data_IF_211362570103
#
_entry.id   IF_211362570103
#
_cell.length_a   1.000
_cell.length_b   1.000
_cell.length_c   1.000
_cell.angle_alpha   90.00
_cell.angle_beta   90.00
_cell.angle_gamma   90.00
#
_symmetry.space_group_name_H-M   'P 1'
#
loop_
_entity.id
_entity.type
_entity.pdbx_description
1 polymer ?
#
# COMPACT_ATOMS: atom_id res chain seq x y z
N UNK A 1 -11.99 -26.16 23.01
CA UNK A 1 -10.90 -25.48 22.15
C UNK A 1 -10.93 -25.25 20.72
N UNK A 2 -12.14 -24.51 20.34
CA UNK A 2 -12.60 -23.85 18.72
C UNK A 2 -12.73 -22.56 18.99
N UNK A 3 -12.84 -21.85 20.16
CA UNK A 3 -13.62 -20.08 19.98
C UNK A 3 -12.26 -19.19 19.51
N UNK A 4 -11.36 -19.69 20.28
CA UNK A 4 -9.70 -18.80 20.39
C UNK A 4 -9.39 -18.79 18.81
N UNK A 5 -9.39 -19.62 18.21
CA UNK A 5 -8.64 -19.90 16.47
C UNK A 5 -9.80 -18.75 15.58
N UNK A 6 -10.95 -18.67 15.93
CA UNK A 6 -11.99 -18.12 15.12
C UNK A 6 -11.60 -16.63 14.62
N UNK A 7 -11.61 -16.22 15.77
CA UNK A 7 -11.10 -14.88 15.96
C UNK A 7 -9.67 -14.35 15.29
N UNK A 8 -8.88 -15.50 14.97
CA UNK A 8 -7.43 -15.32 14.52
C UNK A 8 -7.82 -15.11 13.12
N UNK A 9 -8.66 -16.00 12.60
CA UNK A 9 -8.91 -16.43 11.33
C UNK A 9 -9.83 -15.31 10.35
N UNK A 10 -10.70 -14.87 11.63
CA UNK A 10 -11.72 -13.50 11.19
C UNK A 10 -10.57 -12.34 10.84
N UNK A 11 -9.80 -12.32 11.58
CA UNK A 11 -8.75 -11.06 11.93
C UNK A 11 -7.92 -11.26 10.12
N UNK A 12 -7.18 -12.16 10.03
CA UNK A 12 -6.42 -12.41 8.88
C UNK A 12 -7.31 -12.53 7.58
N UNK A 13 -8.42 -12.72 7.67
CA UNK A 13 -9.85 -11.95 6.79
C UNK A 13 -9.57 -11.19 6.04
N UNK A 14 -9.94 -10.29 7.23
CA UNK A 14 -9.96 -8.77 7.04
C UNK A 14 -9.19 -8.10 6.45
N UNK A 15 -7.74 -8.79 7.16
CA UNK A 15 -6.40 -8.18 6.47
C UNK A 15 -5.99 -8.69 5.12
N UNK A 16 -6.42 -9.75 4.54
CA UNK A 16 -6.31 -10.13 3.23
C UNK A 16 -7.58 -9.53 2.14
N UNK A 17 -8.81 -9.25 2.92
CA UNK A 17 -9.91 -8.19 2.37
C UNK A 17 -9.21 -6.65 1.78
N UNK A 18 -8.58 -6.37 3.15
CA UNK A 18 -8.22 -5.40 2.69
C UNK A 18 -6.95 -5.25 2.10
N UNK A 19 -5.97 -6.14 1.56
CA UNK A 19 -5.20 -5.86 0.51
C UNK A 19 -5.43 -6.53 -0.86
N UNK A 20 -6.57 -7.21 -1.06
CA UNK A 20 -7.42 -7.47 -1.94
C UNK A 20 -8.12 -6.57 -2.65
N UNK A 21 -8.67 -5.04 -1.81
CA UNK A 21 -9.22 -4.19 -2.48
C UNK A 21 -8.39 -3.37 -2.73
N UNK A 22 -7.20 -3.34 -2.37
CA UNK A 22 -6.53 -2.09 -2.89
C UNK A 22 -5.13 -2.98 -3.67
N UNK A 23 -5.61 -3.83 -4.31
CA UNK A 23 -4.72 -4.30 -5.50
C UNK A 23 -4.41 -3.94 -6.84
N UNK A 24 -5.57 -3.60 -7.44
CA UNK A 24 -5.59 -3.07 -8.32
C UNK A 24 -5.63 -1.61 -8.30
N UNK A 25 -5.35 -1.01 -7.00
CA UNK A 25 -5.27 0.86 -7.14
C UNK A 25 -4.03 1.23 -7.62
N UNK A 26 -4.55 2.29 -9.06
CA UNK A 26 -3.53 2.92 -9.83
C UNK A 26 -2.15 3.82 -8.71
N UNK A 27 -1.61 2.98 -8.96
CA UNK A 27 -0.12 4.48 -8.71
C UNK A 27 -0.05 5.66 -9.69
N UNK A 28 0.00 6.63 -9.98
CA UNK A 28 0.75 7.46 -11.00
C UNK A 28 2.20 7.40 -11.44
N UNK A 29 2.25 7.06 -12.67
CA UNK A 29 3.52 6.50 -12.88
C UNK A 29 4.69 7.92 -13.02
N UNK A 30 4.45 9.37 -12.97
CA UNK A 30 4.86 10.52 -12.32
C UNK A 30 5.33 10.52 -11.01
N UNK A 31 4.57 10.00 -10.18
CA UNK A 31 4.83 9.21 -8.54
C UNK A 31 5.83 10.05 -8.18
N UNK A 32 6.68 10.85 -7.72
CA UNK A 32 8.07 10.78 -7.06
C UNK A 32 7.71 10.08 -5.66
N UNK A 33 8.22 9.00 -5.16
CA UNK A 33 7.70 8.38 -3.68
C UNK A 33 8.88 8.90 -2.77
N UNK A 34 10.29 9.58 -3.06
CA UNK A 34 10.51 10.95 -2.08
C UNK A 34 9.47 12.02 -1.25
N UNK A 35 8.03 11.84 -2.03
CA UNK A 35 7.57 12.73 -1.46
C UNK A 35 6.48 12.07 -0.35
N UNK A 36 6.89 10.84 -0.44
CA UNK A 36 5.72 10.07 0.32
C UNK A 36 6.39 10.04 1.83
N UNK A 37 6.10 10.97 2.73
CA UNK A 37 6.28 10.88 4.23
C UNK A 37 6.43 9.81 4.70
N UNK A 38 7.47 9.20 5.42
CA UNK A 38 7.56 8.18 6.58
C UNK A 38 8.22 6.51 5.54
N UNK A 39 8.54 6.70 4.08
CA UNK A 39 9.43 5.81 3.54
C UNK A 39 10.56 6.10 3.32
N UNK A 40 10.87 4.67 3.93
CA UNK A 40 12.65 4.91 4.15
C UNK A 40 13.42 5.15 2.47
N UNK A 41 14.83 5.36 3.02
CA UNK A 41 15.25 5.84 1.40
C UNK A 41 15.40 4.59 0.36
N UNK A 42 15.64 3.16 1.13
CA UNK A 42 15.72 1.89 0.54
C UNK A 42 14.38 1.61 -0.15
N UNK A 43 13.10 1.43 0.33
CA UNK A 43 11.82 1.73 -0.11
C UNK A 43 11.40 2.36 -1.30
N UNK A 44 11.91 3.99 -1.20
CA UNK A 44 12.03 4.81 -2.48
C UNK A 44 12.45 3.90 -3.42
N UNK A 45 13.86 3.88 -3.10
CA UNK A 45 14.79 3.53 -4.25
C UNK A 45 13.88 2.16 -5.16
N UNK A 46 13.71 1.18 -4.24
CA UNK A 46 13.35 0.26 -4.72
C UNK A 46 11.63 0.55 -5.57
N UNK A 47 11.05 1.57 -5.39
CA UNK A 47 9.70 1.52 -5.65
C UNK A 47 10.09 2.45 -7.61
N UNK A 48 11.06 3.27 -6.81
CA UNK A 48 11.82 4.33 -8.46
C UNK A 48 12.16 3.46 -9.44
N UNK A 49 12.56 2.21 -9.03
CA UNK A 49 13.56 1.44 -9.88
C UNK A 49 12.33 0.03 -10.24
N UNK A 50 11.43 -0.27 -9.53
CA UNK A 50 10.14 -1.15 -9.99
C UNK A 50 9.17 -0.36 -10.72
N UNK A 51 8.92 0.55 -10.74
CA UNK A 51 7.85 1.84 -11.46
C UNK A 51 6.41 1.10 -11.61
N UNK A 52 6.04 0.46 -10.47
CA UNK A 52 4.71 -0.40 -10.21
C UNK A 52 3.58 0.02 -10.63
N UNK A 53 2.57 0.12 -11.46
CA UNK A 53 1.52 0.03 -11.98
C UNK A 53 0.55 0.49 -10.76
N UNK A 54 0.55 -0.59 -10.04
CA UNK A 54 -0.34 -1.10 -9.02
C UNK A 54 -0.07 -0.94 -7.40
N UNK A 55 -1.10 -0.68 -6.35
CA UNK A 55 -0.49 -0.77 -5.07
C UNK A 55 -0.12 -2.43 -4.86
N UNK A 56 -0.76 -3.41 -5.25
CA UNK A 56 -0.72 -4.63 -5.53
C UNK A 56 0.67 -5.38 -6.10
N UNK A 57 1.46 -4.63 -7.53
CA UNK A 57 2.26 -4.94 -7.54
C UNK A 57 3.58 -4.31 -6.64
N UNK A 58 3.68 -3.40 -5.70
CA UNK A 58 4.20 -2.65 -4.90
C UNK A 58 4.40 -3.11 -3.88
N UNK A 59 3.19 -3.67 -3.43
CA UNK A 59 3.25 -4.71 -2.26
C UNK A 59 4.50 -6.13 -2.29
N UNK A 60 4.41 -6.68 -3.61
CA UNK A 60 5.02 -7.69 -3.96
C UNK A 60 6.45 -7.64 -4.41
N UNK A 61 7.23 -6.25 -4.13
CA UNK A 61 8.68 -5.79 -4.33
C UNK A 61 9.20 -6.93 -2.91
N UNK A 62 10.39 -7.32 -3.55
CA UNK A 62 11.23 -7.75 -1.99
C UNK A 62 11.76 -6.69 -0.85
N UNK A 63 11.58 -7.31 -0.32
CA UNK A 63 12.12 -6.04 1.39
C UNK A 63 10.85 -5.01 1.13
N UNK A 64 9.86 -4.96 0.48
CA UNK A 64 8.47 -4.04 0.77
C UNK A 64 7.98 -4.71 2.14
N UNK A 65 7.23 -3.32 2.97
CA UNK A 65 6.76 -3.71 4.29
C UNK A 65 5.03 -3.45 4.67
N UNK A 66 4.28 -3.72 5.06
CA UNK A 66 2.64 -3.60 5.37
C UNK A 66 2.59 -1.94 5.67
N UNK A 67 3.30 -1.50 6.29
CA UNK A 67 3.52 -0.15 6.73
C UNK A 67 3.60 0.79 5.34
N UNK A 68 4.79 0.73 4.64
CA UNK A 68 5.50 1.22 3.30
C UNK A 68 3.52 1.09 2.60
N UNK A 69 3.18 -0.04 2.22
CA UNK A 69 1.91 -0.16 1.82
C UNK A 69 0.90 0.99 2.05
N UNK A 70 1.02 0.84 3.13
CA UNK A 70 -0.30 1.45 4.18
C UNK A 70 0.40 2.97 3.92
N UNK A 71 1.29 3.63 3.87
CA UNK A 71 1.52 4.91 3.40
C UNK A 71 1.19 5.36 2.29
N UNK A 72 1.72 4.77 1.27
CA UNK A 72 1.33 4.97 0.06
C UNK A 72 -0.15 4.81 -0.32
N UNK A 73 -1.13 4.10 0.13
CA UNK A 73 -2.26 4.35 0.01
C UNK A 73 -2.56 5.56 0.75
N UNK A 74 -2.28 5.93 1.84
CA UNK A 74 -2.99 7.15 2.71
C UNK A 74 -2.18 8.34 1.74
N UNK A 75 -1.49 8.51 1.09
CA UNK A 75 -0.87 9.34 0.14
C UNK A 75 -1.53 9.46 -1.02
N UNK A 76 -1.81 8.52 -1.79
CA UNK A 76 -2.93 8.37 -2.60
C UNK A 76 -4.31 9.14 -2.25
N UNK A 77 -5.09 9.08 -0.99
CA UNK A 77 -6.83 9.39 -0.25
C UNK A 77 -5.69 10.73 -0.46
N UNK A 78 -4.59 11.36 0.09
CA UNK A 78 -4.78 12.93 0.28
C UNK A 78 -4.63 13.27 -1.23
N UNK A 79 -3.58 12.75 -2.27
CA UNK A 79 -3.75 13.56 -3.36
C UNK A 79 -5.00 13.79 -4.11
N UNK A 80 -5.89 12.57 -4.06
CA UNK A 80 -7.56 12.81 -4.51
C UNK A 80 -8.33 13.31 -4.13
N UNK A 81 -7.90 14.02 -2.66
CA UNK A 81 -9.02 14.67 -2.03
C UNK A 81 -8.50 16.26 -2.06
N UNK A 82 -7.64 16.04 -2.56
CA UNK A 82 -6.79 17.56 -2.83
C UNK A 82 -7.55 18.23 -4.91
N UNK A 83 -7.70 17.32 -5.50
CA UNK A 83 -8.07 17.15 -6.93
C UNK A 83 -9.35 17.48 -7.05
N UNK A 84 -10.49 17.33 -5.37
CA UNK A 84 -11.82 17.22 -5.85
C UNK A 84 -12.10 18.49 -5.05
N UNK A 85 -11.31 19.32 -4.61
CA UNK A 85 -11.64 20.44 -3.61
C UNK A 85 -11.10 21.66 -4.64
N UNK A 86 -11.37 21.58 -6.02
CA UNK A 86 -10.80 21.98 -6.92
C UNK A 86 -11.73 22.92 -7.81
#
# INVERSE_FOLDING_TARGET
>A
MQAKYHGYIERQQEEIERQQRNEHKHLPADLNYQQVRGLSAEVCEKLAATRPETIGQAARIPGMTPAAVSLLLVYLKKAGQARQSA
#
